data_IF_236671217564
#
_entry.id   IF_236671217564
#
_cell.length_a   1.000
_cell.length_b   1.000
_cell.length_c   1.000
_cell.angle_alpha   90.00
_cell.angle_beta   90.00
_cell.angle_gamma   90.00
#
_symmetry.space_group_name_H-M   'P 1'
#
loop_
_entity.id
_entity.type
_entity.pdbx_description
1 polymer ?
#
# COMPACT_ATOMS: atom_id res chain seq x y z
N UNK A 1 16.85 -5.89 -12.66
CA UNK A 1 16.15 -6.92 -13.44
C UNK A 1 16.47 -7.20 -14.66
N UNK A 2 16.84 -7.62 -15.35
CA UNK A 2 16.87 -7.75 -16.78
C UNK A 2 16.09 -9.31 -17.33
N UNK A 3 15.43 -9.12 -18.26
CA UNK A 3 14.27 -9.91 -18.96
C UNK A 3 14.42 -10.29 -20.61
N UNK A 4 14.54 -11.17 -20.70
CA UNK A 4 14.91 -11.85 -22.48
C UNK A 4 13.81 -12.71 -22.91
N UNK A 5 13.19 -12.93 -23.96
CA UNK A 5 12.50 -13.71 -24.65
C UNK A 5 13.38 -15.72 -24.01
N UNK A 6 14.71 -15.26 -24.66
CA UNK A 6 15.48 -16.57 -24.23
C UNK A 6 16.29 -16.74 -23.42
N UNK A 7 16.23 -17.91 -22.76
CA UNK A 7 16.89 -18.25 -21.24
C UNK A 7 18.42 -18.54 -21.98
N UNK A 8 18.99 -18.90 -22.55
CA UNK A 8 20.07 -18.85 -23.26
C UNK A 8 21.06 -17.79 -23.57
N UNK A 9 19.94 -16.89 -24.22
CA UNK A 9 20.95 -15.85 -24.27
C UNK A 9 21.54 -14.92 -22.94
N UNK A 10 20.23 -15.33 -22.30
CA UNK A 10 20.79 -14.58 -20.69
C UNK A 10 21.89 -15.60 -19.93
N UNK A 11 22.07 -16.72 -20.43
CA UNK A 11 23.37 -16.68 -19.95
C UNK A 11 24.42 -17.23 -20.38
N UNK A 12 24.61 -17.32 -21.61
CA UNK A 12 25.84 -17.13 -22.51
C UNK A 12 26.04 -15.83 -23.00
N UNK A 13 25.27 -15.12 -22.92
CA UNK A 13 25.95 -13.46 -24.08
C UNK A 13 25.46 -12.20 -21.99
N UNK A 14 24.10 -12.01 -22.12
CA UNK A 14 23.91 -11.28 -20.99
C UNK A 14 24.47 -11.52 -19.58
N UNK A 15 24.59 -12.94 -19.12
CA UNK A 15 25.11 -12.64 -17.48
C UNK A 15 26.87 -12.40 -17.50
N UNK A 16 27.49 -13.46 -18.81
CA UNK A 16 29.10 -12.46 -18.81
C UNK A 16 29.35 -10.82 -19.00
N UNK A 17 28.17 -10.44 -19.40
CA UNK A 17 28.75 -8.91 -20.27
C UNK A 17 28.19 -8.40 -18.71
N UNK A 18 27.20 -8.74 -18.04
CA UNK A 18 26.61 -8.16 -16.81
C UNK A 18 28.52 -8.00 -15.75
N UNK A 19 28.67 -9.07 -15.68
CA UNK A 19 29.98 -9.59 -14.97
C UNK A 19 31.07 -8.95 -15.33
N UNK A 20 31.66 -8.64 -16.71
CA UNK A 20 32.87 -8.03 -17.13
C UNK A 20 32.20 -6.50 -17.00
N UNK A 21 30.97 -5.85 -17.20
CA UNK A 21 31.03 -4.40 -16.18
C UNK A 21 30.96 -4.18 -14.62
N UNK A 22 30.72 -5.49 -14.06
CA UNK A 22 31.12 -4.59 -12.53
C UNK A 22 32.41 -5.28 -12.47
N UNK A 23 32.76 -6.13 -12.94
CA UNK A 23 34.31 -6.13 -12.31
C UNK A 23 35.14 -5.04 -12.59
N UNK A 24 35.19 -4.60 -13.78
CA UNK A 24 35.80 -3.14 -14.49
C UNK A 24 35.78 -1.92 -13.19
N UNK A 25 34.63 -2.25 -12.16
CA UNK A 25 34.25 -1.62 -11.37
C UNK A 25 34.76 -1.71 -10.19
N UNK A 26 34.81 -3.28 -9.50
CA UNK A 26 35.58 -3.85 -8.47
C UNK A 26 34.29 -4.04 -7.48
N UNK A 27 33.26 -4.68 -8.52
CA UNK A 27 31.95 -5.15 -7.95
C UNK A 27 31.92 -6.70 -8.85
N UNK A 28 31.61 -7.90 -7.78
CA UNK A 28 31.16 -8.70 -8.36
C UNK A 28 28.97 -9.50 -8.10
N UNK A 29 29.48 -10.45 -9.14
CA UNK A 29 28.09 -10.84 -8.59
C UNK A 29 27.56 -11.82 -8.20
N UNK A 30 26.71 -11.77 -7.19
CA UNK A 30 26.62 -12.67 -6.08
C UNK A 30 25.99 -14.03 -6.81
N UNK A 31 26.22 -15.25 -7.18
CA UNK A 31 25.66 -16.28 -7.73
C UNK A 31 24.49 -16.56 -6.95
N UNK A 32 24.74 -16.70 -5.68
CA UNK A 32 23.83 -17.28 -4.74
C UNK A 32 22.31 -16.41 -5.19
N UNK A 33 22.50 -15.51 -5.33
CA UNK A 33 21.32 -14.23 -5.52
C UNK A 33 20.84 -13.99 -6.73
N UNK A 34 21.75 -14.44 -7.95
CA UNK A 34 21.36 -14.13 -9.15
C UNK A 34 20.74 -15.37 -9.95
N UNK A 35 19.50 -15.03 -10.17
CA UNK A 35 18.53 -16.68 -10.18
C UNK A 35 18.01 -15.95 -11.94
N UNK A 36 18.19 -16.94 -12.90
CA UNK A 36 17.30 -16.95 -13.74
C UNK A 36 16.30 -17.75 -13.98
N UNK A 37 14.79 -17.16 -13.92
CA UNK A 37 13.52 -17.66 -13.50
C UNK A 37 12.83 -17.44 -14.25
N UNK A 38 11.93 -18.36 -14.70
CA UNK A 38 10.86 -18.39 -16.01
C UNK A 38 9.70 -17.73 -15.09
N UNK A 39 9.51 -16.39 -16.09
CA UNK A 39 7.87 -15.88 -15.38
C UNK A 39 6.49 -16.53 -15.05
N UNK A 40 6.33 -17.94 -15.69
CA UNK A 40 5.20 -18.69 -15.13
C UNK A 40 5.76 -19.43 -13.88
N UNK A 41 6.97 -19.11 -13.21
CA UNK A 41 7.47 -19.83 -12.03
C UNK A 41 7.03 -18.87 -11.04
N UNK A 42 7.79 -17.68 -11.46
CA UNK A 42 7.48 -16.16 -10.85
C UNK A 42 8.62 -16.36 -9.88
N UNK A 43 9.04 -15.07 -9.22
CA UNK A 43 10.26 -14.45 -8.44
C UNK A 43 9.71 -13.13 -7.68
N UNK A 44 10.05 -13.18 -6.31
CA UNK A 44 10.07 -12.20 -5.59
C UNK A 44 11.07 -11.27 -5.61
N UNK A 45 10.22 -9.93 -6.06
CA UNK A 45 11.13 -8.75 -5.80
C UNK A 45 10.59 -7.44 -5.39
N UNK A 46 11.34 -6.66 -4.45
CA UNK A 46 11.30 -5.26 -3.58
C UNK A 46 9.87 -5.72 -2.40
N UNK A 47 9.37 -7.18 -2.68
CA UNK A 47 8.35 -7.65 -1.83
C UNK A 47 7.13 -7.42 -2.12
N UNK A 48 7.23 -7.81 -3.72
CA UNK A 48 6.03 -8.11 -4.66
C UNK A 48 6.45 -9.62 -5.39
N UNK A 49 5.80 -10.24 -5.41
CA UNK A 49 5.68 -11.38 -6.18
C UNK A 49 5.14 -11.16 -7.87
N UNK A 50 6.17 -11.63 -8.64
CA UNK A 50 5.93 -10.97 -9.72
C UNK A 50 5.48 -12.22 -10.81
N UNK A 51 4.26 -12.42 -11.22
CA UNK A 51 4.36 -13.68 -12.01
C UNK A 51 3.02 -14.40 -13.14
N UNK A 52 3.37 -15.24 -14.40
CA UNK A 52 2.68 -15.06 -15.43
C UNK A 52 1.61 -16.40 -14.78
N UNK A 53 0.25 -15.98 -14.67
CA UNK A 53 -0.55 -17.00 -14.72
C UNK A 53 -1.62 -17.29 -15.86
N UNK A 54 -1.92 -18.26 -16.16
CA UNK A 54 -2.61 -18.25 -17.55
C UNK A 54 -2.16 -17.20 -18.64
N UNK A 55 -1.38 -17.04 -18.84
CA UNK A 55 -1.12 -15.78 -20.24
C UNK A 55 -1.51 -14.48 -19.22
N UNK A 56 -1.55 -14.44 -18.22
CA UNK A 56 -1.85 -12.55 -17.66
C UNK A 56 -1.18 -12.67 -16.59
N UNK A 57 -0.12 -11.54 -16.66
CA UNK A 57 1.16 -11.16 -15.93
C UNK A 57 0.29 -10.85 -14.59
N UNK A 58 0.73 -10.87 -12.82
CA UNK A 58 0.04 -10.54 -11.57
C UNK A 58 0.85 -10.48 -10.71
N UNK A 59 0.89 -9.00 -10.23
CA UNK A 59 1.72 -8.67 -9.60
C UNK A 59 0.99 -8.62 -8.04
N UNK A 60 1.61 -9.07 -7.21
CA UNK A 60 1.06 -8.96 -5.58
C UNK A 60 2.16 -9.03 -4.73
N UNK A 61 1.59 -9.02 -3.31
CA UNK A 61 2.05 -8.82 -2.52
C UNK A 61 2.96 -10.21 -2.21
N UNK A 62 4.38 -10.63 -1.95
CA UNK A 62 4.78 -11.37 -1.55
C UNK A 62 4.22 -12.43 -0.41
N UNK A 63 4.45 -14.06 -0.25
CA UNK A 63 4.06 -14.55 1.17
C UNK A 63 5.20 -14.02 2.24
N UNK A 64 6.28 -13.80 1.70
CA UNK A 64 7.07 -13.50 2.74
C UNK A 64 6.79 -12.08 3.64
N UNK A 65 6.59 -11.37 2.91
CA UNK A 65 6.42 -10.07 3.41
C UNK A 65 4.70 -10.05 3.84
N UNK A 66 3.61 -10.70 3.13
CA UNK A 66 2.42 -11.15 4.21
C UNK A 66 2.74 -11.27 5.70
N UNK A 67 3.87 -12.37 5.79
CA UNK A 67 4.11 -13.37 7.31
C UNK A 67 4.54 -12.50 7.81
N UNK A 68 5.81 -11.57 7.53
CA UNK A 68 6.51 -10.61 8.31
C UNK A 68 5.34 -9.46 8.90
N UNK A 69 4.67 -9.37 7.91
CA UNK A 69 3.72 -8.19 8.33
C UNK A 69 2.62 -8.35 9.54
N UNK A 70 2.33 -9.65 9.14
CA UNK A 70 0.87 -10.33 10.32
C UNK A 70 2.20 -11.02 11.64
N UNK A 71 3.32 -11.24 11.73
CA UNK A 71 4.32 -11.28 12.46
C UNK A 71 4.66 -10.04 13.33
N UNK A 72 4.68 -8.81 12.79
CA UNK A 72 4.62 -7.43 13.30
C UNK A 72 3.77 -6.84 13.90
N UNK A 73 2.51 -7.47 13.76
CA UNK A 73 0.83 -7.32 14.15
C UNK A 73 0.96 -7.91 15.57
N UNK A 74 1.26 -9.25 15.36
CA UNK A 74 1.65 -9.88 16.35
C UNK A 74 2.25 -10.03 17.62
N UNK A 75 3.89 -9.31 17.20
CA UNK A 75 3.98 -8.83 18.13
C UNK A 75 3.59 -7.25 18.59
N UNK A 76 3.30 -6.89 18.12
CA UNK A 76 2.89 -5.61 18.56
C UNK A 76 1.58 -5.76 20.08
N UNK A 77 0.53 -6.83 19.54
CA UNK A 77 -0.36 -6.95 20.04
C UNK A 77 0.19 -7.68 21.27
N UNK A 78 1.09 -8.94 20.73
CA UNK A 78 1.71 -9.61 22.55
C UNK A 78 2.26 -8.73 23.45
N UNK A 79 3.54 -7.62 22.91
CA UNK A 79 3.83 -6.23 23.98
C UNK A 79 2.30 -5.64 24.51
N UNK A 80 1.66 -5.61 23.90
CA UNK A 80 0.96 -4.45 24.34
C UNK A 80 -0.66 -5.39 25.42
N UNK A 81 -0.63 -6.37 25.98
CA UNK A 81 -1.60 -7.14 26.64
C UNK A 81 -2.31 -6.26 27.27
N UNK A 82 -1.48 -5.24 28.43
CA UNK A 82 -2.69 -4.49 29.27
C UNK A 82 -2.66 -3.07 28.95
N UNK A 83 -2.23 -2.73 27.45
CA UNK A 83 -2.44 -1.45 27.34
C UNK A 83 -3.83 -0.87 27.20
N UNK A 84 -4.62 0.07 26.97
CA UNK A 84 -5.68 0.65 26.70
C UNK A 84 -6.07 0.59 25.21
N UNK A 85 -7.30 0.18 24.64
CA UNK A 85 -7.89 -0.22 23.15
C UNK A 85 -7.41 1.18 22.24
N UNK A 86 -7.82 2.14 23.14
CA UNK A 86 -6.98 3.77 21.77
C UNK A 86 -5.88 3.36 21.79
N UNK A 87 -4.81 3.07 22.76
CA UNK A 87 -3.39 2.92 22.14
C UNK A 87 -2.53 1.84 21.18
N UNK A 88 -3.75 1.00 21.88
CA UNK A 88 -3.53 -0.41 21.11
C UNK A 88 -3.94 0.01 19.59
N UNK A 89 -4.82 0.37 19.17
CA UNK A 89 -5.42 1.01 17.63
C UNK A 89 -4.24 2.21 16.88
N UNK A 90 -3.92 3.07 17.90
CA UNK A 90 -2.82 4.14 17.59
C UNK A 90 -1.37 3.36 17.47
N UNK A 91 -1.08 2.23 17.74
CA UNK A 91 -0.24 1.79 17.46
C UNK A 91 -0.11 0.89 16.00
N UNK A 92 -1.31 0.46 16.02
CA UNK A 92 -1.85 -0.12 14.67
C UNK A 92 -2.07 0.30 13.56
N UNK A 93 -2.64 1.52 13.48
CA UNK A 93 -2.93 2.44 12.31
C UNK A 93 -2.09 2.54 11.42
N UNK A 94 -1.02 3.04 12.09
CA UNK A 94 0.29 3.15 11.19
C UNK A 94 1.00 2.41 10.30
N UNK A 95 1.01 1.07 11.25
CA UNK A 95 1.73 -0.41 10.14
C UNK A 95 0.77 -0.92 9.34
N UNK A 96 -0.63 -0.68 9.83
CA UNK A 96 -1.59 -1.18 8.69
C UNK A 96 -1.70 -0.45 7.40
N UNK A 97 -1.96 1.04 7.75
CA UNK A 97 -1.69 2.03 6.52
C UNK A 97 -0.70 1.99 6.02
N UNK A 98 0.36 2.04 6.49
CA UNK A 98 1.90 2.09 5.13
C UNK A 98 2.10 0.90 4.84
N UNK A 99 1.67 -0.16 5.65
CA UNK A 99 1.95 -1.69 4.70
C UNK A 99 0.63 -1.93 3.49
N UNK A 100 -0.52 -0.84 3.80
CA UNK A 100 -1.38 -0.89 2.77
C UNK A 100 -1.53 -0.17 1.15
N UNK A 101 -0.85 0.88 1.88
CA UNK A 101 -0.39 2.16 0.75
C UNK A 101 0.68 1.73 0.00
N UNK A 102 1.89 0.67 0.37
CA UNK A 102 2.86 0.30 -0.37
C UNK A 102 2.34 -1.01 -1.29
N UNK A 103 1.43 -2.16 -1.07
CA UNK A 103 1.01 -2.64 -2.05
C UNK A 103 -0.83 -1.86 -2.43
N UNK A 104 -0.84 -0.79 -2.07
CA UNK A 104 -2.13 -0.41 -3.29
C UNK A 104 -2.18 -0.39 -4.60
N UNK A 105 -1.58 -0.32 -5.47
CA UNK A 105 -1.13 -0.39 -6.59
C UNK A 105 -0.95 -1.47 -7.52
N UNK A 106 -0.61 -2.44 -6.55
CA UNK A 106 -1.19 -4.20 -6.97
C UNK A 106 -1.94 -5.07 -6.91
N UNK A 107 -2.12 -6.27 -7.09
CA UNK A 107 -3.63 -7.10 -7.30
C UNK A 107 -3.35 -7.55 -5.44
N UNK A 108 -3.61 -6.35 -4.57
CA UNK A 108 -3.75 -6.99 -3.24
C UNK A 108 -5.16 -7.90 -2.39
N UNK A 109 -6.11 -7.24 -3.50
CA UNK A 109 -7.48 -7.11 -2.74
C UNK A 109 -8.07 -8.51 -2.17
N UNK A 110 -7.40 -9.53 -2.56
CA UNK A 110 -7.78 -11.04 -1.54
C UNK A 110 -6.72 -10.81 -0.32
N UNK A 111 -5.73 -10.58 -0.37
CA UNK A 111 -4.99 -10.57 0.44
C UNK A 111 -5.22 -9.28 1.58
N UNK A 112 -5.62 -8.30 1.29
CA UNK A 112 -6.24 -7.30 2.26
C UNK A 112 -7.58 -7.83 3.34
N UNK A 113 -7.87 -8.79 2.31
CA UNK A 113 -9.37 -9.41 3.37
C UNK A 113 -8.37 -10.21 3.99
N UNK A 114 -7.53 -11.49 3.36
CA UNK A 114 -7.28 -12.23 4.31
C UNK A 114 -6.29 -11.80 5.88
N UNK A 115 -5.92 -10.70 5.14
CA UNK A 115 -4.57 -10.23 6.32
C UNK A 115 -5.67 -9.76 7.24
N UNK A 116 -7.06 -8.63 7.13
CA UNK A 116 -7.75 -8.10 7.75
C UNK A 116 -8.39 -9.17 8.85
N UNK A 117 -9.32 -10.32 8.65
CA UNK A 117 -9.52 -11.54 9.08
C UNK A 117 -8.36 -12.11 10.54
N UNK A 118 -7.14 -11.98 9.81
CA UNK A 118 -6.02 -12.81 10.72
C UNK A 118 -6.07 -11.27 11.90
N UNK A 119 -5.66 -10.40 11.41
CA UNK A 119 -5.90 -9.08 12.41
C UNK A 119 -6.86 -9.20 13.68
N UNK A 120 -8.49 -9.55 12.61
CA UNK A 120 -9.37 -9.79 13.80
C UNK A 120 -9.25 -10.32 14.62
N UNK A 121 -8.68 -11.84 14.22
CA UNK A 121 -8.60 -12.99 15.51
C UNK A 121 -7.75 -12.54 16.34
N UNK A 122 -6.37 -12.13 15.87
CA UNK A 122 -5.64 -11.64 16.86
C UNK A 122 -6.09 -10.66 17.95
N UNK A 123 -6.86 -9.44 17.60
CA UNK A 123 -7.56 -8.68 18.30
C UNK A 123 -9.11 -8.99 19.30
N UNK A 124 -9.31 -9.93 18.37
CA UNK A 124 -10.62 -10.89 19.12
C UNK A 124 -9.96 -11.72 20.71
N UNK A 125 -9.11 -12.35 20.17
CA UNK A 125 -7.68 -13.48 21.61
C UNK A 125 -7.77 -12.32 22.58
N UNK A 126 -7.23 -11.39 22.18
CA UNK A 126 -6.87 -10.20 23.05
C UNK A 126 -7.71 -9.78 23.58
N UNK A 127 -8.87 -9.56 23.19
CA UNK A 127 -9.60 -8.80 24.12
C UNK A 127 -10.47 -9.75 24.90
N UNK A 128 -10.76 -11.30 24.43
CA UNK A 128 -10.77 -12.24 25.62
C UNK A 128 -9.65 -12.70 26.70
N UNK A 129 -8.89 -12.37 26.49
CA UNK A 129 -7.84 -13.21 27.24
C UNK A 129 -7.95 -11.77 28.61
N UNK A 130 -8.12 -10.50 28.20
CA UNK A 130 -7.98 -9.52 29.59
C UNK A 130 -9.71 -9.84 30.39
N UNK A 131 -10.52 -10.22 30.06
CA UNK A 131 -11.52 -10.54 30.32
C UNK A 131 -11.94 -12.21 30.67
N UNK A 132 -11.29 -13.02 31.07
CA UNK A 132 -11.57 -14.13 31.27
C UNK A 132 -12.66 -14.46 31.83
N UNK A 133 -13.34 -14.05 32.66
CA UNK A 133 -14.56 -14.24 33.55
C UNK A 133 -15.94 -13.25 33.00
N UNK A 134 -15.61 -13.14 31.40
CA UNK A 134 -16.95 -12.12 31.16
C UNK A 134 -17.13 -12.97 29.46
N UNK A 135 -18.67 -12.90 29.43
CA UNK A 135 -19.28 -13.94 28.44
C UNK A 135 -19.18 -12.67 26.63
N UNK A 136 -18.67 -13.62 25.95
CA UNK A 136 -18.66 -13.29 24.59
C UNK A 136 -19.25 -11.97 23.91
N UNK A 137 -20.76 -11.88 24.29
CA UNK A 137 -21.36 -10.81 24.01
C UNK A 137 -21.07 -9.88 24.57
N UNK A 138 -20.73 -10.21 25.95
CA UNK A 138 -19.67 -8.38 26.53
C UNK A 138 -18.51 -8.20 26.14
N UNK A 139 -17.63 -8.90 25.80
CA UNK A 139 -16.61 -8.78 25.01
C UNK A 139 -16.68 -7.73 23.64
N UNK A 140 -17.37 -8.42 23.01
CA UNK A 140 -18.22 -7.69 21.77
C UNK A 140 -18.37 -6.15 22.34
N UNK A 141 -19.18 -5.93 23.23
CA UNK A 141 -20.13 -4.89 23.10
C UNK A 141 -19.12 -3.80 24.11
N UNK A 142 -18.06 -3.92 24.77
CA UNK A 142 -16.80 -3.61 25.25
C UNK A 142 -15.88 -3.06 24.03
N UNK A 143 -15.51 -3.86 22.89
CA UNK A 143 -14.20 -4.05 22.21
C UNK A 143 -14.81 -3.45 20.91
N UNK A 144 -15.88 -3.40 20.20
CA UNK A 144 -16.12 -3.81 18.80
C UNK A 144 -17.51 -2.61 18.81
N UNK A 145 -17.18 -1.96 17.88
CA UNK A 145 -18.37 -0.89 17.30
C UNK A 145 -18.93 -0.88 16.01
N UNK A 146 -20.46 -0.97 15.50
CA UNK A 146 -20.53 -0.92 14.27
C UNK A 146 -20.32 0.41 13.66
N UNK A 147 -19.54 0.97 12.18
CA UNK A 147 -19.23 1.68 11.49
C UNK A 147 -19.32 1.05 10.11
N UNK A 148 -19.90 2.06 9.44
CA UNK A 148 -20.06 1.51 7.90
C UNK A 148 -20.78 0.40 7.39
N UNK A 149 -22.07 -0.31 8.26
CA UNK A 149 -22.33 -1.66 8.04
C UNK A 149 -21.34 -2.81 8.91
N UNK A 150 -20.60 -2.13 9.26
CA UNK A 150 -19.74 -3.29 9.69
C UNK A 150 -19.65 -3.41 10.98
N UNK A 151 -20.68 -4.45 11.39
CA UNK A 151 -20.56 -4.93 12.77
C UNK A 151 -19.66 -5.28 13.86
N UNK A 152 -18.56 -5.77 13.49
CA UNK A 152 -17.01 -6.20 13.89
C UNK A 152 -16.41 -5.61 14.30
N UNK A 153 -16.60 -3.97 13.90
CA UNK A 153 -15.36 -3.03 13.78
C UNK A 153 -14.26 -2.61 15.35
N UNK A 154 -13.01 -3.23 15.22
CA UNK A 154 -12.05 -3.08 16.63
C UNK A 154 -12.02 -1.17 16.70
N UNK A 155 -12.59 -1.16 17.76
CA UNK A 155 -12.95 0.17 18.69
C UNK A 155 -13.37 1.22 19.29
N UNK A 156 -12.86 2.29 19.84
CA UNK A 156 -13.42 2.54 21.13
C UNK A 156 -14.16 4.33 20.95
N UNK A 157 -15.34 4.79 21.55
CA UNK A 157 -15.51 6.08 21.55
C UNK A 157 -14.21 6.69 21.81
N UNK A 158 -14.13 7.98 21.80
CA UNK A 158 -13.22 8.86 22.15
C UNK A 158 -13.74 10.59 22.71
N UNK A 159 -13.52 11.33 23.19
CA UNK A 159 -14.59 12.71 23.47
C UNK A 159 -13.13 13.27 22.63
N UNK A 160 -13.45 14.50 21.81
CA UNK A 160 -13.10 15.51 21.52
C UNK A 160 -13.75 16.93 21.47
N UNK A 161 -13.25 18.31 22.10
CA UNK A 161 -14.07 19.34 22.20
C UNK A 161 -15.61 18.45 23.33
N UNK A 162 -15.46 17.39 23.89
CA UNK A 162 -16.70 16.96 24.76
C UNK A 162 -17.14 16.11 23.90
N UNK A 163 -17.58 16.21 22.15
CA UNK A 163 -18.27 15.59 21.16
C UNK A 163 -17.47 14.00 21.12
N UNK A 164 -18.25 13.20 21.98
CA UNK A 164 -18.20 11.76 20.85
C UNK A 164 -17.51 11.54 19.81
N UNK A 165 -16.46 10.72 19.19
CA UNK A 165 -16.34 10.65 17.97
C UNK A 165 -15.40 9.25 17.89
N UNK A 166 -15.99 8.06 17.01
CA UNK A 166 -15.34 6.85 16.86
C UNK A 166 -14.17 6.62 16.43
N UNK A 167 -13.20 6.26 17.75
CA UNK A 167 -11.73 5.81 16.82
C UNK A 167 -11.69 4.34 17.10
N UNK A 168 -11.00 3.77 15.79
CA UNK A 168 -11.27 2.32 15.14
C UNK A 168 -10.21 2.25 14.43
N UNK A 169 -9.94 1.02 14.34
CA UNK A 169 -8.82 0.28 13.75
C UNK A 169 -9.28 0.18 12.08
N UNK A 170 -8.01 0.85 11.66
CA UNK A 170 -8.40 1.02 9.65
C UNK A 170 -8.36 -0.67 9.38
N UNK A 171 -8.45 -0.85 8.03
CA UNK A 171 -8.82 -1.98 7.47
C UNK A 171 -8.02 -1.75 6.24
N UNK A 172 -7.56 -2.76 5.91
CA UNK A 172 -6.19 -2.77 4.32
C UNK A 172 -7.90 -3.15 3.32
N UNK A 173 -8.56 -3.89 3.79
CA UNK A 173 -10.23 -3.36 2.63
C UNK A 173 -10.39 -2.57 2.29
N UNK A 174 -10.46 -1.69 3.37
CA UNK A 174 -11.03 -0.04 2.88
C UNK A 174 -10.37 0.30 1.68
N UNK A 175 -8.44 0.34 1.70
CA UNK A 175 -8.17 0.79 0.71
C UNK A 175 -7.83 0.65 -0.82
N UNK A 176 -8.56 1.35 -1.28
CA UNK A 176 -8.57 1.53 -3.01
C UNK A 176 -7.43 1.24 -3.50
N UNK A 177 -7.51 -0.31 -3.73
CA UNK A 177 -6.68 -1.16 -4.96
C UNK A 177 -6.93 -1.19 -6.73
N UNK A 178 -8.31 -0.24 -6.83
CA UNK A 178 -8.39 -0.51 -8.22
C UNK A 178 -7.66 0.49 -9.18
N UNK A 179 -7.21 1.59 -8.20
CA UNK A 179 -6.50 2.93 -9.57
C UNK A 179 -5.05 2.53 -9.34
N UNK A 180 -5.17 1.74 -10.74
CA UNK A 180 -4.16 1.61 -12.04
C UNK A 180 -2.92 2.91 -11.79
N UNK A 181 -1.95 2.75 -11.91
CA UNK A 181 -0.90 3.68 -11.94
C UNK A 181 -0.56 4.27 -13.23
N UNK A 182 -1.02 5.25 -14.04
CA UNK A 182 -0.68 5.38 -15.53
C UNK A 182 0.57 5.71 -15.64
N UNK A 183 0.80 4.32 -16.89
CA UNK A 183 2.23 3.79 -17.10
C UNK A 183 2.98 5.17 -17.55
N UNK A 184 3.84 4.93 -17.49
CA UNK A 184 5.31 6.35 -18.27
C UNK A 184 5.50 5.17 -19.61
N UNK A 185 5.11 5.79 -21.12
CA UNK A 185 5.71 5.47 -22.04
C UNK A 185 7.43 5.63 -22.14
N UNK A 186 7.91 4.04 -22.45
CA UNK A 186 9.44 4.05 -22.20
C UNK A 186 10.60 5.22 -22.85
N UNK A 187 9.99 5.82 -23.83
CA UNK A 187 10.78 7.06 -24.57
C UNK A 187 10.53 8.32 -23.32
N UNK A 188 9.30 8.45 -22.65
CA UNK A 188 9.32 10.02 -22.55
C UNK A 188 9.90 9.91 -21.13
N UNK A 189 11.14 11.14 -20.98
CA UNK A 189 11.87 11.78 -20.66
C UNK A 189 11.07 13.10 -19.73
N UNK A 190 11.48 13.13 -18.12
CA UNK A 190 10.91 14.16 -17.77
C UNK A 190 11.57 15.42 -18.08
N UNK A 191 13.25 15.69 -17.74
CA UNK A 191 13.68 16.35 -18.58
C UNK A 191 13.81 17.17 -19.86
N UNK A 192 13.22 16.47 -20.50
CA UNK A 192 13.25 16.66 -21.85
C UNK A 192 11.94 17.86 -22.19
N UNK A 193 12.33 19.04 -22.56
CA UNK A 193 11.13 19.78 -22.27
C UNK A 193 10.04 19.65 -23.26
N UNK A 194 10.71 18.70 -24.53
CA UNK A 194 9.52 18.08 -25.31
C UNK A 194 8.11 17.06 -25.08
N UNK A 195 9.13 16.44 -23.75
CA UNK A 195 7.72 15.97 -23.15
C UNK A 195 7.17 16.43 -22.22
N UNK A 196 7.16 17.69 -21.93
CA UNK A 196 6.40 18.50 -20.58
C UNK A 196 5.36 18.48 -20.77
N UNK A 197 4.47 18.68 -22.20
CA UNK A 197 2.93 18.39 -22.07
C UNK A 197 2.34 16.97 -21.74
N UNK A 198 3.02 16.36 -22.11
CA UNK A 198 2.80 14.70 -21.84
C UNK A 198 2.92 14.01 -20.51
N UNK A 199 3.96 15.16 -19.60
CA UNK A 199 3.61 14.92 -18.25
C UNK A 199 2.82 15.67 -17.47
N UNK A 200 2.19 17.04 -17.91
CA UNK A 200 1.30 17.95 -17.61
C UNK A 200 0.30 17.38 -17.71
N UNK A 201 -0.48 16.76 -18.93
CA UNK A 201 -1.68 15.69 -19.00
C UNK A 201 -1.43 14.50 -18.13
N UNK A 202 -0.59 13.99 -17.42
CA UNK A 202 -0.45 12.72 -16.48
C UNK A 202 -1.50 13.06 -15.22
N UNK A 203 -0.49 14.44 -14.88
CA UNK A 203 -0.44 15.13 -14.01
C UNK A 203 -2.43 15.53 -13.62
N UNK A 204 -2.56 16.27 -14.77
CA UNK A 204 -4.22 16.37 -14.96
C UNK A 204 -5.07 14.85 -14.52
N UNK A 205 -4.60 13.90 -15.25
CA UNK A 205 -5.11 12.75 -15.11
C UNK A 205 -5.19 12.04 -13.90
N UNK A 206 -3.88 12.03 -12.97
CA UNK A 206 -4.26 11.74 -11.58
C UNK A 206 -4.66 12.88 -10.89
N UNK A 207 -4.99 14.12 -10.90
CA UNK A 207 -5.60 15.03 -10.19
C UNK A 207 -7.18 14.55 -10.13
N UNK A 208 -7.49 14.18 -11.62
CA UNK A 208 -9.18 14.42 -11.66
C UNK A 208 -9.53 12.96 -10.82
N UNK A 209 -8.48 12.00 -10.98
CA UNK A 209 -8.95 10.50 -10.22
C UNK A 209 -8.59 10.54 -9.12
N UNK A 210 -8.04 11.97 -8.16
CA UNK A 210 -7.59 12.10 -6.92
C UNK A 210 -8.93 13.07 -6.45
N UNK A 211 -9.38 13.46 -7.21
CA UNK A 211 -10.93 14.79 -6.74
C UNK A 211 -11.87 13.84 -6.98
N UNK A 212 -12.47 12.68 -7.99
CA UNK A 212 -13.56 12.15 -8.25
C UNK A 212 -14.44 11.87 -6.76
N UNK A 213 -15.52 12.25 -6.82
CA UNK A 213 -16.37 12.57 -5.48
C UNK A 213 -16.24 13.63 -4.78
N UNK A 214 -15.77 14.73 -5.38
CA UNK A 214 -15.49 16.02 -4.94
C UNK A 214 -15.38 16.86 -5.69
N UNK A 215 -16.69 16.90 -6.43
CA UNK A 215 -16.80 18.33 -7.21
C UNK A 215 -16.66 19.90 -6.51
N UNK A 216 -16.19 20.04 -6.26
CA UNK A 216 -16.29 21.56 -5.03
C UNK A 216 -15.09 21.42 -5.32
N UNK A 217 -14.40 20.89 -4.85
CA UNK A 217 -12.92 20.73 -5.21
C UNK A 217 -11.71 20.57 -6.67
N UNK A 218 -12.66 20.01 -7.71
CA UNK A 218 -12.69 19.81 -8.95
C UNK A 218 -13.11 21.35 -9.72
N UNK A 219 -14.45 21.79 -9.34
CA UNK A 219 -14.42 22.65 -9.79
C UNK A 219 -13.40 24.62 -9.47
N UNK A 220 -13.10 24.03 -8.29
CA UNK A 220 -12.27 25.36 -7.97
C UNK A 220 -10.40 24.70 -8.65
N UNK A 221 -10.24 24.03 -8.42
CA UNK A 221 -9.12 23.53 -9.05
C UNK A 221 -9.20 23.76 -11.03
N UNK A 222 -10.03 23.81 -11.56
CA UNK A 222 -10.23 23.71 -12.33
C UNK A 222 -10.06 25.25 -13.07
N UNK A 223 -11.05 26.10 -12.07
CA UNK A 223 -11.33 27.69 -11.95
C UNK A 223 -10.06 28.84 -11.94
N UNK A 224 -8.76 27.58 -11.10
CA UNK A 224 -7.57 28.18 -11.10
C UNK A 224 -6.92 27.93 -12.13
N UNK A 225 -7.05 27.50 -13.01
CA UNK A 225 -6.32 26.91 -13.94
C UNK A 225 -5.40 25.95 -13.30
N UNK A 226 -6.02 25.13 -12.64
CA UNK A 226 -4.38 23.53 -12.07
C UNK A 226 -3.27 24.37 -11.31
N UNK A 227 -3.66 25.77 -11.24
CA UNK A 227 -2.62 26.82 -10.19
C UNK A 227 -2.56 27.28 -8.83
N UNK A 228 -1.86 27.21 -7.98
CA UNK A 228 -2.20 27.85 -6.75
C UNK A 228 -2.23 29.15 -7.14
N UNK A 229 -3.39 30.34 -6.77
CA UNK A 229 -3.02 31.96 -7.16
C UNK A 229 -2.22 32.33 -6.26
N UNK A 230 -1.83 31.81 -5.10
CA UNK A 230 -0.48 33.02 -4.68
C UNK A 230 0.75 32.71 -5.20
N UNK A 231 1.36 31.20 -5.16
CA UNK A 231 2.45 31.21 -5.58
C UNK A 231 3.20 30.81 -7.40
N UNK A 232 1.72 30.33 -7.98
CA UNK A 232 1.63 30.38 -8.93
C UNK A 232 1.94 29.00 -9.70
N UNK A 233 2.38 27.84 -8.68
CA UNK A 233 3.04 26.67 -9.03
C UNK A 233 1.74 25.66 -9.38
N UNK A 234 2.11 24.86 -9.88
CA UNK A 234 1.28 23.98 -10.73
C UNK A 234 0.68 22.75 -9.38
N UNK A 235 -0.92 22.83 -8.83
CA UNK A 235 -1.05 21.71 -8.10
C UNK A 235 -1.73 20.80 -8.68
N UNK A 236 -0.97 19.74 -8.15
CA UNK A 236 -0.91 18.31 -8.46
C UNK A 236 -1.06 17.36 -7.40
N UNK A 237 -1.65 16.01 -7.62
CA UNK A 237 -2.36 14.82 -6.89
C UNK A 237 -1.10 14.60 -5.61
N UNK A 238 0.30 14.46 -6.58
CA UNK A 238 1.42 14.27 -5.47
C UNK A 238 2.08 15.19 -4.26
N UNK A 239 1.74 16.46 -4.63
CA UNK A 239 2.01 17.93 -3.30
C UNK A 239 1.19 17.97 -2.70
N UNK A 240 1.33 18.10 -1.51
CA UNK A 240 0.24 18.58 -0.18
C UNK A 240 0.03 19.89 -0.35
N UNK A 241 -1.22 20.33 -0.24
CA UNK A 241 -2.04 21.69 -0.94
C UNK A 241 -3.12 21.24 0.43
N UNK A 242 -3.35 22.55 0.45
CA UNK A 242 -4.38 23.00 1.59
C UNK A 242 -5.32 24.43 0.74
N UNK A 243 -6.66 24.18 1.43
CA UNK A 243 -7.25 25.79 0.76
C UNK A 243 -7.53 26.26 2.48
N UNK A 244 -6.78 27.69 1.50
CA UNK A 244 -6.95 29.28 1.86
C UNK A 244 -8.11 29.40 1.92
N UNK A 245 -8.66 30.02 3.32
CA UNK A 245 -10.04 30.82 3.64
C UNK A 245 -10.04 31.96 3.11
#
# INVERSE_FOLDING_TARGET
IITCSDREILESQIKPAVSEFLQARGLTLSEEKTKITHIDEGFDFLGFNIRKYKGTLLIKPSKKNVKEFLAKIKSIVRKNQAIRQDKLIGLLNPVITGWGNYYKGCVAAKTFKNADAQIFYKLWAWALRRHRHKGKKWVYNRYFLSKKGRAWTFGTMLKNNGKPFPYTLKYLSDIDTKTKPIKIRSKANPFDPEWRPYFEMRNRMKMLSSLKGKQGFLRMWEKQNQRCPLCGEIIDADKIWTIAE
#
